data_IF_301460530706
#
_entry.id   IF_301460530706
#
_cell.length_a   1.000
_cell.length_b   1.000
_cell.length_c   1.000
_cell.angle_alpha   90.00
_cell.angle_beta   90.00
_cell.angle_gamma   90.00
#
_symmetry.space_group_name_H-M   'P 1'
#
loop_
_entity.id
_entity.type
_entity.pdbx_description
1 polymer ?
#
# COMPACT_ATOMS: atom_id res chain seq x y z
N UNK A 1 10.61 1.20 -14.39
CA UNK A 1 12.04 2.26 -14.87
C UNK A 1 11.26 3.37 -13.68
N UNK A 2 12.75 3.49 -12.78
CA UNK A 2 12.36 4.79 -11.88
C UNK A 2 13.80 6.13 -11.68
N UNK A 3 13.14 7.30 -10.94
CA UNK A 3 14.26 8.39 -10.94
C UNK A 3 13.95 8.62 -9.63
N UNK A 4 15.01 8.59 -8.90
CA UNK A 4 15.47 9.46 -7.62
C UNK A 4 15.04 11.09 -7.51
N UNK A 5 13.66 11.65 -7.22
CA UNK A 5 13.90 12.92 -6.98
C UNK A 5 14.88 14.09 -6.56
N UNK A 6 15.18 13.40 -5.28
CA UNK A 6 16.31 13.86 -4.80
C UNK A 6 17.59 12.93 -4.94
N UNK A 7 18.56 13.74 -4.57
CA UNK A 7 20.18 12.63 -4.54
C UNK A 7 20.44 12.08 -3.41
N UNK A 8 19.35 10.86 -3.45
CA UNK A 8 19.57 9.74 -2.55
C UNK A 8 19.64 8.52 -3.44
N UNK A 9 19.90 7.20 -2.78
CA UNK A 9 19.97 6.07 -3.08
C UNK A 9 19.39 4.98 -2.28
N UNK A 10 19.27 4.08 -2.34
CA UNK A 10 18.60 2.66 -1.57
C UNK A 10 19.48 2.28 -0.66
N UNK A 11 19.72 1.43 0.45
CA UNK A 11 20.41 1.45 1.44
C UNK A 11 21.55 -0.23 0.67
N UNK A 12 21.06 -0.63 -0.02
CA UNK A 12 21.88 -1.55 -0.88
C UNK A 12 21.68 -1.53 -2.59
N UNK A 13 22.84 -1.89 -2.95
CA UNK A 13 22.47 -2.09 -4.78
C UNK A 13 21.49 -2.73 -4.99
N UNK A 14 21.03 -3.48 -4.98
CA UNK A 14 20.03 -4.42 -5.07
C UNK A 14 19.54 -4.47 -3.93
N UNK A 15 17.88 -4.11 -3.83
CA UNK A 15 16.90 -4.27 -2.74
C UNK A 15 15.75 -5.17 -3.26
N UNK A 16 16.12 -6.12 -2.35
CA UNK A 16 15.04 -7.60 -2.47
C UNK A 16 14.03 -7.31 -1.75
N UNK A 17 13.74 -5.65 -0.84
CA UNK A 17 12.27 -5.44 -0.03
C UNK A 17 11.69 -4.50 -0.64
N UNK A 18 10.83 -5.10 -1.60
CA UNK A 18 9.35 -3.91 -2.06
C UNK A 18 8.93 -2.69 -1.05
N UNK A 19 9.00 -3.13 -0.03
CA UNK A 19 8.40 -1.84 0.72
C UNK A 19 9.24 -0.03 0.89
N UNK A 20 10.76 -0.92 0.61
CA UNK A 20 11.39 0.05 0.48
C UNK A 20 11.55 1.19 -0.75
N UNK A 21 10.87 0.48 -1.88
CA UNK A 21 10.46 1.05 -2.83
C UNK A 21 8.84 2.17 -2.83
N UNK A 22 8.09 1.11 -1.95
CA UNK A 22 7.20 1.89 -1.85
C UNK A 22 7.14 2.94 -0.77
N UNK A 23 7.83 3.20 0.15
CA UNK A 23 8.24 3.86 0.77
C UNK A 23 9.07 5.06 0.26
N UNK A 24 9.90 5.32 -0.39
CA UNK A 24 10.28 6.33 -1.24
C UNK A 24 9.42 6.47 -2.09
N UNK A 25 8.32 6.02 -3.03
CA UNK A 25 7.16 6.26 -3.75
C UNK A 25 6.15 7.27 -2.79
N UNK A 26 6.04 6.76 -1.47
CA UNK A 26 5.40 7.34 -0.71
C UNK A 26 5.31 8.86 0.15
N UNK A 27 6.88 8.64 0.26
CA UNK A 27 7.47 9.94 0.20
C UNK A 27 7.82 11.13 -0.57
N UNK A 28 7.10 10.99 -1.80
CA UNK A 28 7.44 11.47 -3.15
C UNK A 28 9.05 11.68 -3.32
N UNK A 29 10.14 10.63 -3.43
CA UNK A 29 11.44 10.99 -3.29
C UNK A 29 11.89 9.68 -4.81
N UNK A 30 10.74 9.33 -5.12
CA UNK A 30 11.03 8.23 -6.13
C UNK A 30 9.57 8.31 -7.11
N UNK A 31 9.93 8.14 -8.43
CA UNK A 31 8.76 7.90 -9.11
C UNK A 31 9.62 6.46 -9.66
N UNK A 32 8.14 5.92 -10.21
CA UNK A 32 8.52 4.83 -10.74
C UNK A 32 6.86 4.75 -12.18
N UNK A 33 7.88 4.19 -12.75
CA UNK A 33 6.44 3.77 -14.38
C UNK A 33 6.89 2.61 -15.28
N UNK A 34 5.70 1.64 -15.39
CA UNK A 34 5.59 0.52 -16.14
C UNK A 34 6.16 0.73 -17.78
N UNK A 35 6.85 -0.04 -18.09
CA UNK A 35 7.47 0.39 -19.44
C UNK A 35 7.05 -0.23 -20.31
N UNK A 36 6.32 -1.54 -20.22
CA UNK A 36 5.75 -2.13 -21.21
C UNK A 36 4.45 -1.54 -21.90
N UNK A 37 3.60 -0.95 -21.13
CA UNK A 37 2.38 -0.18 -22.33
C UNK A 37 3.17 1.23 -22.84
N UNK A 38 3.95 1.77 -22.11
CA UNK A 38 5.00 3.06 -22.66
C UNK A 38 5.38 2.86 -24.24
N UNK A 39 5.83 0.95 -23.86
CA UNK A 39 6.07 0.46 -25.46
C UNK A 39 5.51 0.42 -26.57
N UNK A 40 4.19 0.23 -25.97
CA UNK A 40 3.47 -0.40 -26.93
C UNK A 40 2.15 0.66 -27.63
N UNK A 41 1.85 0.07 -29.23
CA UNK A 41 1.05 1.13 -29.90
C UNK A 41 -0.20 0.20 -29.92
N UNK A 42 -1.24 1.20 -29.32
CA UNK A 42 -1.23 2.48 -28.93
C UNK A 42 -0.24 2.49 -27.88
N UNK A 43 0.74 4.11 -27.67
CA UNK A 43 1.22 3.99 -26.37
C UNK A 43 0.11 4.29 -25.38
N UNK A 44 0.96 4.15 -24.15
CA UNK A 44 0.20 4.60 -22.54
C UNK A 44 0.62 5.85 -22.08
N UNK A 45 -0.39 6.45 -21.80
CA UNK A 45 -0.16 7.65 -20.96
C UNK A 45 0.79 7.82 -19.57
N UNK A 46 2.13 9.02 -19.61
CA UNK A 46 2.76 8.77 -18.17
C UNK A 46 1.82 8.51 -17.00
N UNK A 47 0.53 8.68 -16.81
CA UNK A 47 -0.40 8.65 -15.83
C UNK A 47 -1.15 7.31 -15.61
N UNK A 48 -1.10 6.82 -17.18
CA UNK A 48 -1.76 5.17 -17.08
C UNK A 48 -0.29 4.74 -16.51
N UNK A 49 0.31 4.47 -17.46
CA UNK A 49 1.82 4.11 -16.68
C UNK A 49 2.61 4.15 -15.11
N UNK A 50 2.31 4.94 -14.65
CA UNK A 50 2.00 5.29 -12.84
C UNK A 50 1.37 4.66 -12.44
N UNK A 51 -0.28 4.42 -12.83
CA UNK A 51 -1.37 3.40 -12.17
C UNK A 51 -1.56 2.41 -12.49
N UNK A 52 -0.55 1.62 -13.68
CA UNK A 52 -0.71 0.46 -13.56
C UNK A 52 0.15 -0.22 -12.82
N UNK A 53 1.48 0.48 -12.06
CA UNK A 53 2.74 -0.45 -11.10
C UNK A 53 1.94 0.00 -9.94
N UNK A 54 0.67 0.51 -9.31
CA UNK A 54 -0.12 0.56 -8.43
C UNK A 54 -0.43 -0.69 -7.71
N UNK A 55 -0.83 -1.44 -8.79
CA UNK A 55 -1.40 -2.61 -8.69
C UNK A 55 -0.07 -3.92 -8.16
N UNK A 56 0.84 -3.49 -9.18
CA UNK A 56 1.69 -4.59 -9.10
C UNK A 56 2.94 -4.25 -7.88
N UNK A 57 3.03 -2.88 -7.38
CA UNK A 57 3.57 -2.64 -6.06
C UNK A 57 2.69 -2.86 -5.09
N UNK A 58 1.74 -3.45 -4.92
CA UNK A 58 0.22 -3.99 -4.30
C UNK A 58 0.99 -4.79 -3.07
N UNK A 59 0.61 -4.60 -1.94
CA UNK A 59 0.92 -5.58 -0.68
C UNK A 59 1.19 -7.05 -1.06
N UNK A 60 -0.20 -7.53 -2.15
CA UNK A 60 -0.85 -8.59 -2.42
C UNK A 60 0.00 -9.47 -3.48
N UNK A 61 0.67 -8.36 -4.02
CA UNK A 61 1.65 -8.91 -5.77
C UNK A 61 3.08 -8.90 -4.90
N UNK A 62 3.69 -9.02 -3.94
CA UNK A 62 4.93 -8.48 -2.99
C UNK A 62 5.42 -10.03 -3.29
N UNK A 63 4.93 -11.24 -3.31
CA UNK A 63 5.77 -12.56 -3.81
C UNK A 63 6.30 -12.36 -5.63
N UNK A 64 5.34 -11.21 -6.27
CA UNK A 64 6.01 -11.39 -7.69
C UNK A 64 7.16 -10.16 -7.95
N UNK A 65 7.36 -9.51 -6.68
CA UNK A 65 8.58 -8.34 -6.93
C UNK A 65 9.79 -9.33 -6.64
N UNK A 66 10.61 -9.29 -7.50
CA UNK A 66 12.35 -10.24 -7.55
C UNK A 66 13.24 -9.12 -6.88
N UNK A 67 13.12 -8.03 -7.34
CA UNK A 67 14.44 -6.87 -6.66
C UNK A 67 13.73 -5.90 -7.45
N UNK A 68 14.62 -4.56 -6.54
CA UNK A 68 15.08 -3.21 -7.51
C UNK A 68 16.34 -2.78 -7.38
N UNK A 69 16.96 -2.48 -8.29
CA UNK A 69 18.60 -2.10 -8.52
C UNK A 69 18.46 -0.78 -8.47
N UNK A 70 19.64 -0.38 -7.84
CA UNK A 70 20.05 1.33 -7.89
C UNK A 70 20.89 1.22 -8.72
N UNK A 71 21.08 2.08 -9.86
CA UNK A 71 21.89 1.81 -10.66
C UNK A 71 23.16 3.07 -10.20
N UNK A 72 22.70 4.24 -9.87
CA UNK A 72 23.67 4.95 -8.98
C UNK A 72 24.67 4.54 -8.27
N UNK A 73 23.93 3.79 -6.98
CA UNK A 73 24.50 2.81 -6.14
C UNK A 73 25.34 1.88 -6.52
N UNK A 74 25.47 0.96 -7.54
CA UNK A 74 25.56 0.19 -8.23
C UNK A 74 27.11 0.70 -8.94
N UNK A 75 26.69 1.84 -9.39
CA UNK A 75 28.38 2.63 -10.45
C UNK A 75 28.73 3.27 -9.16
N UNK A 76 28.54 3.60 -8.22
CA UNK A 76 29.36 4.29 -7.23
C UNK A 76 30.37 3.15 -6.78
N UNK A 77 30.00 1.59 -6.58
CA UNK A 77 30.42 0.88 -6.49
C UNK A 77 31.17 -0.14 -7.35
N UNK A 78 31.74 0.58 -8.67
CA UNK A 78 32.44 -0.04 -9.39
C UNK A 78 31.90 -0.61 -10.51
N UNK A 79 30.39 -1.09 -10.80
CA UNK A 79 29.59 -1.44 -11.58
C UNK A 79 29.27 -1.04 -12.59
N UNK A 80 29.80 -1.04 -14.12
CA UNK A 80 29.80 -0.04 -14.82
C UNK A 80 29.17 -0.92 -16.24
N UNK A 81 28.31 -0.05 -16.86
CA UNK A 81 28.13 -0.91 -17.97
C UNK A 81 28.88 -2.03 -19.24
N UNK A 82 28.54 -2.27 -19.75
CA UNK A 82 29.63 -3.33 -20.77
C UNK A 82 29.10 -2.59 -21.91
N UNK A 83 30.48 -2.49 -22.42
CA UNK A 83 30.99 -1.89 -23.47
C UNK A 83 29.96 -2.36 -25.00
N UNK A 84 29.48 -1.48 -25.70
CA UNK A 84 28.58 -1.85 -26.59
C UNK A 84 29.32 -2.03 -27.95
N UNK A 85 29.64 -2.79 -28.55
CA UNK A 85 29.88 -2.56 -29.70
C UNK A 85 29.72 -2.50 -31.10
N UNK A 86 28.60 -2.46 -30.65
CA UNK A 86 27.34 -2.66 -32.02
C UNK A 86 27.03 -1.19 -31.59
N UNK A 87 26.57 -0.51 -32.85
CA UNK A 87 26.17 0.67 -33.16
C UNK A 87 24.46 0.76 -32.91
N UNK A 88 23.99 1.14 -31.81
CA UNK A 88 22.58 1.17 -31.48
C UNK A 88 21.55 0.75 -32.86
N UNK A 89 20.85 -0.44 -32.88
CA UNK A 89 20.29 -0.16 -34.14
C UNK A 89 19.06 0.06 -33.64
N UNK A 90 18.93 1.35 -33.90
CA UNK A 90 17.19 1.74 -33.99
C UNK A 90 16.13 0.72 -34.59
N UNK A 91 15.53 -0.52 -34.02
CA UNK A 91 14.66 -1.25 -34.86
C UNK A 91 13.31 -0.31 -34.93
N UNK A 92 13.58 1.07 -35.57
CA UNK A 92 12.76 1.48 -35.95
C UNK A 92 12.52 0.94 -37.62
N UNK A 93 11.60 0.48 -38.15
CA UNK A 93 11.15 0.00 -39.18
C UNK A 93 9.82 1.10 -39.06
N UNK A 94 10.93 2.56 -39.82
CA UNK A 94 9.88 3.44 -40.10
C UNK A 94 8.75 3.38 -41.40
N UNK A 95 7.59 2.58 -40.32
CA UNK A 95 5.88 2.15 -41.14
C UNK A 95 5.75 3.57 -40.83
N UNK A 96 5.75 4.20 -41.52
CA UNK A 96 5.62 5.60 -41.96
C UNK A 96 4.31 6.04 -42.47
N UNK A 97 3.15 5.53 -41.48
CA UNK A 97 1.56 5.39 -41.44
C UNK A 97 0.84 5.08 -39.90
N UNK A 98 0.97 6.11 -39.63
CA UNK A 98 0.05 6.65 -38.72
C UNK A 98 0.71 7.75 -37.69
N UNK A 99 -0.09 9.23 -37.97
CA UNK A 99 0.66 9.90 -37.10
C UNK A 99 0.27 9.67 -35.69
N UNK A 100 1.58 9.67 -34.76
CA UNK A 100 1.38 9.37 -33.39
C UNK A 100 0.85 10.64 -32.57
N UNK A 101 -0.22 10.48 -32.30
CA UNK A 101 -0.78 11.68 -31.26
C UNK A 101 0.37 12.02 -30.21
N UNK A 102 1.26 13.15 -30.07
CA UNK A 102 2.27 13.46 -29.25
C UNK A 102 1.16 13.49 -27.86
N UNK A 103 1.39 12.55 -26.95
CA UNK A 103 1.01 13.17 -25.67
C UNK A 103 1.55 13.57 -24.81
N UNK A 104 1.12 15.07 -24.49
CA UNK A 104 1.22 16.00 -23.64
C UNK A 104 1.56 15.72 -22.26
N UNK A 105 3.09 16.60 -22.13
CA UNK A 105 3.97 16.57 -21.02
C UNK A 105 2.99 16.32 -19.57
N UNK A 106 2.85 15.85 -18.58
CA UNK A 106 2.34 16.30 -17.52
C UNK A 106 2.96 17.34 -16.67
N UNK A 107 2.12 18.05 -15.75
CA UNK A 107 3.28 19.25 -14.71
C UNK A 107 4.31 18.31 -14.22
N UNK A 108 5.03 19.11 -13.59
CA UNK A 108 6.40 18.72 -13.12
C UNK A 108 5.43 18.60 -11.44
N UNK A 109 6.80 17.28 -10.54
CA UNK A 109 5.88 17.26 -9.37
C UNK A 109 6.29 18.11 -8.56
N UNK A 110 6.10 18.79 -7.53
CA UNK A 110 6.14 19.80 -6.54
C UNK A 110 7.09 18.86 -5.20
N UNK A 111 8.10 19.78 -5.05
CA UNK A 111 9.36 19.24 -4.58
C UNK A 111 9.41 19.74 -2.54
N UNK A 112 8.03 20.51 -2.40
CA UNK A 112 8.07 21.52 -1.21
C UNK A 112 7.74 20.79 0.24
N UNK A 113 7.07 19.28 -0.16
CA UNK A 113 6.07 18.74 1.38
C UNK A 113 7.36 17.50 1.53
N UNK A 114 8.66 17.82 2.27
CA UNK A 114 9.49 16.74 3.18
C UNK A 114 9.46 16.78 4.48
N UNK A 115 8.59 15.86 5.17
CA UNK A 115 8.86 15.71 6.80
C UNK A 115 10.33 15.89 7.17
N UNK A 116 10.13 17.29 8.40
CA UNK A 116 11.80 16.93 9.11
C UNK A 116 11.62 16.16 10.40
N UNK A 117 13.16 15.46 10.65
CA UNK A 117 13.66 14.75 11.87
C UNK A 117 13.52 15.42 12.83
N UNK A 118 12.04 15.11 13.61
CA UNK A 118 12.68 15.96 15.01
C UNK A 118 13.22 14.66 16.43
N UNK A 119 14.67 15.23 16.76
CA UNK A 119 15.46 14.06 18.37
C UNK A 119 15.02 14.77 19.06
N UNK A 120 14.57 13.48 19.89
CA UNK A 120 13.93 14.23 21.36
C UNK A 120 15.05 14.26 22.25
N UNK A 121 15.48 15.58 23.13
CA UNK A 121 16.52 15.91 24.17
C UNK A 121 15.78 15.48 25.38
N UNK A 122 16.20 14.27 26.54
CA UNK A 122 16.29 13.99 27.77
C UNK A 122 15.73 15.20 28.96
N UNK A 123 14.83 15.14 29.04
CA UNK A 123 14.24 16.57 30.71
C UNK A 123 15.16 16.44 32.08
N UNK A 124 15.43 17.10 32.48
CA UNK A 124 16.04 17.41 33.90
C UNK A 124 15.37 17.71 34.87
N UNK A 125 13.68 18.14 34.43
CA UNK A 125 12.98 18.46 35.51
C UNK A 125 11.72 18.27 36.29
N UNK A 126 11.14 17.87 37.07
CA UNK A 126 10.08 17.38 37.92
C UNK A 126 8.84 17.31 36.53
N UNK A 127 8.29 18.05 36.09
CA UNK A 127 7.53 18.45 34.93
C UNK A 127 7.70 17.31 33.92
N UNK A 128 9.67 17.09 33.61
CA UNK A 128 9.81 15.81 33.08
C UNK A 128 9.38 14.83 33.24
N UNK A 129 9.82 14.63 34.55
CA UNK A 129 9.29 13.38 35.19
C UNK A 129 8.09 12.80 34.99
N UNK A 130 6.87 13.87 34.74
CA UNK A 130 5.59 13.22 34.79
C UNK A 130 5.17 12.77 33.38
N UNK A 131 6.08 14.20 32.56
CA UNK A 131 6.17 13.49 30.93
C UNK A 131 6.69 12.07 30.75
N UNK A 132 7.98 11.66 31.25
CA UNK A 132 8.42 10.44 31.22
C UNK A 132 7.39 9.43 31.83
N UNK A 133 6.53 9.77 33.17
CA UNK A 133 5.68 8.38 33.59
C UNK A 133 4.42 8.59 32.70
N UNK A 134 3.96 9.34 31.66
CA UNK A 134 3.08 9.74 30.77
C UNK A 134 3.36 9.03 30.04
N UNK A 135 4.69 8.85 29.19
CA UNK A 135 5.76 7.94 28.19
C UNK A 135 5.43 6.80 28.45
N UNK A 136 5.64 6.60 29.60
CA UNK A 136 5.77 4.69 30.25
C UNK A 136 4.16 4.23 30.55
N UNK A 137 3.49 4.59 30.34
CA UNK A 137 1.93 4.59 29.88
C UNK A 137 1.83 4.16 29.01
N UNK A 138 2.37 4.77 27.87
CA UNK A 138 2.89 3.98 26.30
C UNK A 138 4.05 2.65 26.76
N UNK A 139 3.12 1.31 26.32
CA UNK A 139 3.82 0.11 25.86
C UNK A 139 3.80 0.64 24.43
N UNK A 140 5.30 0.43 24.47
CA UNK A 140 6.09 0.51 23.63
C UNK A 140 6.34 -0.80 22.92
N UNK A 141 6.27 -1.73 23.29
CA UNK A 141 6.79 -3.32 22.97
C UNK A 141 5.79 -3.38 22.18
N UNK A 142 6.50 -4.87 21.04
CA UNK A 142 5.41 -5.29 20.51
C UNK A 142 4.21 -6.14 21.26
N UNK A 143 3.69 -6.02 21.93
CA UNK A 143 2.49 -6.67 22.77
C UNK A 143 1.74 -5.49 22.44
N UNK A 144 1.98 -4.28 22.43
CA UNK A 144 0.62 -3.32 21.85
C UNK A 144 0.58 -3.34 20.38
N UNK A 145 -0.70 -3.84 20.46
CA UNK A 145 -1.57 -3.91 18.81
C UNK A 145 -1.77 -2.81 18.07
N UNK A 146 -1.32 -1.71 18.78
CA UNK A 146 -1.11 -0.31 17.92
C UNK A 146 0.28 -0.24 17.24
N UNK A 147 1.01 -0.80 17.83
CA UNK A 147 2.55 -1.35 16.88
C UNK A 147 2.67 -2.03 16.18
N UNK A 148 2.44 -3.31 16.63
CA UNK A 148 2.16 -4.54 16.43
C UNK A 148 0.95 -5.56 16.36
N UNK A 149 0.60 -5.20 15.05
CA UNK A 149 -1.13 -5.71 14.63
C UNK A 149 -0.60 -7.43 13.76
N UNK A 150 -0.42 -8.69 14.72
CA UNK A 150 -0.91 -9.38 13.85
C UNK A 150 -2.11 -9.42 12.74
N UNK A 151 -2.52 -10.36 11.73
CA UNK A 151 -3.55 -11.31 11.43
C UNK A 151 -4.02 -12.44 12.62
N UNK A 152 -5.42 -11.96 12.81
CA UNK A 152 -6.05 -12.76 14.02
C UNK A 152 -7.19 -13.04 13.73
N UNK A 153 -8.19 -14.38 14.42
CA UNK A 153 -9.48 -14.40 14.20
C UNK A 153 -10.24 -12.76 14.47
N UNK A 154 -10.25 -12.04 15.59
CA UNK A 154 -10.56 -11.00 16.24
C UNK A 154 -10.62 -9.77 14.95
N UNK A 155 -9.89 -10.20 13.70
CA UNK A 155 -10.00 -9.02 12.66
C UNK A 155 -10.56 -9.76 11.62
N UNK A 156 -12.06 -8.70 10.87
CA UNK A 156 -12.01 -9.13 9.63
C UNK A 156 -11.49 -7.62 8.59
N UNK A 157 -10.57 -8.34 7.66
CA UNK A 157 -9.98 -7.55 6.48
C UNK A 157 -11.25 -7.26 5.69
N UNK A 158 -11.23 -5.86 5.07
CA UNK A 158 -12.15 -6.06 3.69
C UNK A 158 -10.94 -5.37 3.21
N UNK A 159 -11.47 -4.92 1.64
CA UNK A 159 -11.67 -4.45 0.47
C UNK A 159 -12.47 -3.12 0.21
N UNK A 160 -12.07 -1.82 0.51
CA UNK A 160 -12.58 -0.58 0.82
C UNK A 160 -11.85 0.55 -0.30
N UNK A 161 -12.58 0.71 -1.65
CA UNK A 161 -12.13 1.18 -2.50
C UNK A 161 -12.24 3.14 -2.52
N UNK A 162 -13.27 3.73 -1.49
CA UNK A 162 -13.18 4.96 -0.87
C UNK A 162 -13.79 4.55 0.48
N UNK A 163 -12.51 5.20 1.26
CA UNK A 163 -12.58 5.70 2.92
C UNK A 163 -13.73 6.67 3.02
N UNK A 164 -13.15 7.70 2.29
CA UNK A 164 -14.08 9.09 2.75
C UNK A 164 -15.77 8.69 2.66
N UNK A 165 -16.72 7.63 1.61
CA UNK A 165 -17.71 7.22 1.67
C UNK A 165 -17.95 6.23 3.15
N UNK A 166 -17.62 5.25 3.14
CA UNK A 166 -17.62 4.54 4.61
C UNK A 166 -17.07 5.80 5.91
N UNK A 167 -16.40 6.81 6.19
CA UNK A 167 -16.63 6.94 7.19
C UNK A 167 -17.97 8.26 6.93
N UNK A 168 -17.71 9.08 6.12
CA UNK A 168 -19.44 9.78 5.78
C UNK A 168 -20.71 8.84 6.36
N UNK A 169 -21.01 7.56 5.71
CA UNK A 169 -21.94 6.63 5.90
C UNK A 169 -21.92 6.42 7.38
N UNK A 170 -20.55 5.78 8.20
CA UNK A 170 -21.01 5.49 9.65
C UNK A 170 -20.90 6.85 10.59
N UNK A 171 -20.20 8.13 10.00
CA UNK A 171 -20.72 9.38 10.97
C UNK A 171 -22.19 9.69 10.90
N UNK A 172 -22.65 9.22 9.79
CA UNK A 172 -24.36 9.13 9.67
C UNK A 172 -25.59 8.28 9.98
N UNK A 173 -24.26 7.37 10.62
CA UNK A 173 -25.34 6.32 11.59
C UNK A 173 -25.67 5.12 10.81
N UNK A 174 -25.29 5.05 9.40
CA UNK A 174 -25.84 4.30 8.30
C UNK A 174 -24.95 2.99 8.98
N UNK A 175 -25.57 1.16 8.26
CA UNK A 175 -25.37 0.45 8.62
C UNK A 175 -24.89 -0.40 7.18
N UNK A 176 -23.33 -0.77 7.55
CA UNK A 176 -22.83 -1.26 6.34
C UNK A 176 -22.77 -2.61 6.44
N UNK A 177 -22.55 -3.69 4.94
CA UNK A 177 -23.01 -5.06 5.46
C UNK A 177 -21.64 -5.65 5.18
N UNK A 178 -21.09 -6.47 5.81
CA UNK A 178 -19.41 -7.14 5.78
C UNK A 178 -20.46 -8.25 4.36
N UNK A 179 -19.69 -8.44 3.53
CA UNK A 179 -19.69 -9.60 2.52
C UNK A 179 -18.86 -10.59 2.12
N UNK A 180 -19.05 -11.86 1.65
CA UNK A 180 -17.80 -12.80 1.55
C UNK A 180 -17.22 -12.19 -0.08
N UNK A 181 -16.30 -11.92 -0.10
CA UNK A 181 -15.78 -11.76 -1.99
C UNK A 181 -15.82 -13.02 -2.37
N UNK A 182 -14.73 -13.75 -1.69
CA UNK A 182 -15.03 -15.40 -2.87
C UNK A 182 -16.28 -16.12 -2.79
N UNK A 183 -17.38 -15.66 -2.11
CA UNK A 183 -18.54 -16.15 -2.53
C UNK A 183 -19.34 -15.55 -3.58
N UNK A 184 -19.53 -13.89 -3.53
CA UNK A 184 -19.81 -13.21 -3.96
C UNK A 184 -19.68 -13.00 -5.66
N UNK A 185 -18.26 -13.24 -5.78
CA UNK A 185 -17.57 -12.48 -7.33
C UNK A 185 -16.40 -14.11 -7.36
N UNK A 186 -16.83 -15.06 -7.40
CA UNK A 186 -16.11 -16.56 -7.09
C UNK A 186 -15.28 -16.07 -8.60
N UNK A 187 -13.84 -16.15 -8.41
CA UNK A 187 -12.59 -15.97 -9.81
C UNK A 187 -13.16 -16.96 -10.91
N UNK A 188 -13.36 -18.11 -10.88
CA UNK A 188 -13.89 -19.48 -11.34
C UNK A 188 -12.35 -19.45 -12.18
N UNK A 189 -12.96 -19.75 -13.57
CA UNK A 189 -11.73 -20.20 -14.75
C UNK A 189 -10.85 -18.84 -15.15
N UNK A 190 -11.72 -17.60 -14.73
CA UNK A 190 -11.17 -15.99 -15.41
C UNK A 190 -9.91 -15.77 -14.88
N UNK A 191 -9.10 -15.97 -15.22
CA UNK A 191 -7.12 -15.54 -14.97
C UNK A 191 -7.29 -14.34 -14.53
N UNK A 192 -7.42 -13.80 -13.56
CA UNK A 192 -7.02 -12.59 -12.46
C UNK A 192 -5.84 -11.50 -13.38
N UNK A 193 -4.97 -12.36 -13.57
CA UNK A 193 -3.85 -11.69 -14.59
C UNK A 193 -3.65 -11.06 -15.53
N UNK A 194 -4.56 -12.02 -16.30
CA UNK A 194 -4.57 -11.98 -17.72
C UNK A 194 -6.08 -10.89 -17.86
N UNK A 195 -6.70 -10.44 -17.20
CA UNK A 195 -7.91 -9.65 -17.22
C UNK A 195 -7.02 -8.52 -16.80
N UNK A 196 -6.37 -7.91 -16.00
CA UNK A 196 -5.86 -7.29 -15.28
C UNK A 196 -4.87 -6.67 -16.30
N UNK A 197 -4.02 -7.35 -16.96
CA UNK A 197 -3.14 -6.86 -18.20
C UNK A 197 -3.63 -6.70 -19.24
N UNK A 198 -4.81 -7.08 -19.52
CA UNK A 198 -5.84 -6.79 -20.84
C UNK A 198 -6.67 -5.41 -20.62
N UNK A 199 -6.91 -5.08 -19.33
CA UNK A 199 -8.03 -4.16 -19.31
C UNK A 199 -7.49 -2.72 -18.66
N UNK A 200 -6.96 -3.15 -17.43
CA UNK A 200 -5.67 -2.28 -16.65
C UNK A 200 -6.72 -2.23 -15.87
N UNK A 201 -7.73 -3.00 -15.34
CA UNK A 201 -8.61 -2.78 -14.03
C UNK A 201 -8.65 -4.23 -13.68
N UNK A 202 -8.56 -3.97 -12.06
CA UNK A 202 -8.48 -4.76 -11.02
C UNK A 202 -10.27 -5.72 -10.82
N UNK A 203 -10.41 -6.82 -11.57
CA UNK A 203 -11.92 -7.21 -11.22
C UNK A 203 -12.37 -7.15 -10.22
N UNK A 204 -11.38 -7.29 -8.98
CA UNK A 204 -12.25 -7.49 -7.71
C UNK A 204 -12.57 -6.18 -6.79
N UNK A 205 -11.78 -4.86 -7.49
CA UNK A 205 -11.81 -3.49 -6.84
C UNK A 205 -12.75 -3.00 -7.51
N UNK A 206 -13.12 -3.47 -9.12
CA UNK A 206 -14.46 -2.86 -10.10
C UNK A 206 -15.31 -3.29 -9.07
N UNK A 207 -15.88 -4.99 -8.64
CA UNK A 207 -16.81 -5.21 -8.19
C UNK A 207 -16.42 -4.21 -6.60
N UNK A 208 -15.89 -4.38 -5.51
CA UNK A 208 -15.60 -3.71 -4.50
C UNK A 208 -16.19 -1.93 -4.61
N UNK A 209 -15.88 -1.53 -5.72
CA UNK A 209 -16.40 -0.18 -6.02
C UNK A 209 -18.41 -0.62 -5.96
N UNK A 210 -18.86 -1.38 -6.73
CA UNK A 210 -20.16 -1.26 -7.33
C UNK A 210 -20.86 -1.88 -5.66
N UNK A 211 -19.86 -2.62 -4.78
CA UNK A 211 -20.71 -3.10 -3.74
C UNK A 211 -20.41 -1.96 -2.52
N UNK A 212 -19.61 -0.98 -2.53
CA UNK A 212 -19.57 0.13 -2.02
C UNK A 212 -21.18 0.94 -1.81
N UNK A 213 -21.61 0.86 -2.96
CA UNK A 213 -22.61 1.90 -3.83
C UNK A 213 -24.08 1.03 -3.06
N UNK A 214 -23.75 0.27 -2.76
CA UNK A 214 -25.06 -0.84 -1.87
C UNK A 214 -24.92 -0.60 -0.33
N UNK A 215 -23.67 0.59 0.18
CA UNK A 215 -23.58 -0.07 1.42
C UNK A 215 -22.96 -1.27 1.84
N UNK A 216 -22.66 -2.20 0.89
CA UNK A 216 -21.25 -3.28 1.25
C UNK A 216 -19.85 -3.10 1.22
N UNK A 217 -19.46 -3.69 1.91
CA UNK A 217 -17.29 -4.08 2.17
C UNK A 217 -17.54 -5.54 2.10
N UNK A 218 -16.51 -5.54 1.01
CA UNK A 218 -16.29 -7.05 0.43
C UNK A 218 -15.24 -7.63 1.65
N UNK A 219 -15.08 -8.64 2.03
CA UNK A 219 -14.21 -9.17 2.54
C UNK A 219 -13.69 -10.62 2.21
N UNK A 220 -12.50 -10.77 2.01
CA UNK A 220 -11.31 -11.81 1.26
C UNK A 220 -11.69 -13.14 2.09
N UNK A 221 -12.51 -13.50 3.20
CA UNK A 221 -12.45 -14.16 4.13
C UNK A 221 -13.54 -15.45 3.00
N UNK A 222 -13.81 -16.36 3.15
CA UNK A 222 -14.97 -17.50 3.01
C UNK A 222 -15.94 -17.35 4.25
N UNK A 223 -17.19 -17.30 3.44
CA UNK A 223 -18.50 -17.25 4.30
C UNK A 223 -18.19 -17.69 5.54
N UNK A 224 -17.75 -19.13 6.12
CA UNK A 224 -17.89 -19.75 6.91
C UNK A 224 -17.14 -18.96 8.51
N UNK A 225 -15.84 -18.54 7.61
CA UNK A 225 -14.89 -17.76 8.35
C UNK A 225 -14.99 -16.34 8.67
N UNK A 226 -15.69 -16.26 7.46
CA UNK A 226 -16.41 -14.90 7.94
C UNK A 226 -17.59 -14.39 8.77
N UNK A 227 -18.56 -15.44 8.57
CA UNK A 227 -19.81 -15.48 9.88
C UNK A 227 -19.17 -16.08 11.02
N UNK A 228 -18.18 -16.87 11.73
CA UNK A 228 -17.67 -17.31 12.58
C UNK A 228 -17.34 -15.88 13.72
N UNK A 229 -15.96 -15.03 12.63
CA UNK A 229 -15.33 -13.89 12.73
C UNK A 229 -16.44 -13.03 13.59
N UNK A 230 -17.67 -12.79 12.73
CA UNK A 230 -18.52 -11.78 13.09
C UNK A 230 -19.24 -12.56 14.15
N UNK A 231 -19.68 -13.38 14.24
CA UNK A 231 -20.29 -14.22 15.60
C UNK A 231 -19.36 -13.44 16.65
N UNK A 232 -18.35 -14.17 16.45
CA UNK A 232 -17.22 -13.83 18.22
C UNK A 232 -16.63 -12.51 17.84
N UNK A 233 -16.88 -11.57 17.03
CA UNK A 233 -16.72 -10.25 17.45
C UNK A 233 -17.97 -9.40 18.12
N UNK A 234 -18.99 -10.03 17.33
CA UNK A 234 -20.35 -9.05 18.55
C UNK A 234 -20.60 -9.57 19.80
N UNK A 235 -20.35 -10.90 20.02
CA UNK A 235 -19.98 -11.75 21.43
C UNK A 235 -18.84 -10.89 22.10
N UNK A 236 -18.04 -10.33 22.00
CA UNK A 236 -17.00 -10.11 22.35
C UNK A 236 -16.83 -8.41 22.71
N UNK A 237 -17.60 -7.87 21.85
CA UNK A 237 -18.02 -6.49 22.09
C UNK A 237 -19.83 -6.22 22.97
N UNK A 238 -20.23 -6.94 22.77
CA UNK A 238 -20.98 -6.59 24.05
C UNK A 238 -20.85 -7.33 25.43
N UNK A 239 -19.85 -8.19 25.76
CA UNK A 239 -19.28 -8.16 27.05
C UNK A 239 -18.37 -7.29 27.42
N UNK A 240 -17.72 -6.94 26.37
CA UNK A 240 -16.68 -5.54 26.76
C UNK A 240 -17.82 -4.31 27.31
N UNK A 241 -18.72 -4.23 26.56
CA UNK A 241 -19.69 -3.12 26.99
C UNK A 241 -20.37 -3.18 28.13
N UNK A 242 -20.77 -4.61 28.44
CA UNK A 242 -21.60 -4.96 29.53
C UNK A 242 -20.69 -4.71 30.67
N UNK A 243 -19.18 -5.18 30.69
CA UNK A 243 -18.04 -5.28 31.98
C UNK A 243 -17.58 -3.81 31.51
N UNK A 244 -17.52 -2.76 31.34
CA UNK A 244 -16.33 -1.78 30.59
C UNK A 244 -17.33 -0.41 30.41
N UNK A 245 -18.26 -1.01 30.05
CA UNK A 245 -19.63 0.65 29.14
C UNK A 245 -18.78 1.36 28.05
N UNK A 246 -17.99 0.27 27.58
CA UNK A 246 -17.43 1.05 27.07
C UNK A 246 -17.43 0.08 25.61
N UNK A 247 -17.25 0.77 24.19
CA UNK A 247 -17.08 -0.19 22.79
C UNK A 247 -15.83 -0.36 22.14
N UNK A 248 -15.16 -1.16 22.19
CA UNK A 248 -13.81 -2.38 22.03
C UNK A 248 -13.87 -1.98 20.42
N UNK A 249 -15.13 -2.06 19.59
CA UNK A 249 -14.76 -2.78 18.08
C UNK A 249 -14.02 -1.20 17.67
N UNK A 250 -13.33 -1.31 16.73
CA UNK A 250 -12.75 -0.15 15.69
C UNK A 250 -12.46 -0.55 14.41
N UNK A 251 -12.49 0.38 13.73
CA UNK A 251 -12.53 0.46 12.21
C UNK A 251 -11.07 0.73 12.09
N UNK A 252 -9.99 0.15 12.08
CA UNK A 252 -8.44 0.09 11.29
C UNK A 252 -8.49 0.80 9.79
N UNK A 253 -8.43 2.09 9.57
CA UNK A 253 -7.90 2.94 8.54
C UNK A 253 -6.27 2.58 8.25
N UNK A 254 -6.26 1.88 7.29
CA UNK A 254 -4.40 2.00 6.90
C UNK A 254 -3.86 1.05 7.77
N UNK A 255 -2.24 0.50 7.38
CA UNK A 255 -1.20 0.30 8.10
C UNK A 255 0.16 0.45 7.71
N UNK A 256 0.26 1.17 8.65
CA UNK A 256 2.00 0.92 8.91
C UNK A 256 2.48 -0.18 8.91
N UNK A 257 3.57 -0.74 7.90
CA UNK A 257 4.50 -1.67 7.84
C UNK A 257 5.98 -1.26 8.34
N UNK A 258 6.24 -1.69 9.31
CA UNK A 258 8.10 -0.94 9.82
C UNK A 258 8.37 -2.67 10.52
N UNK A 259 10.08 -2.20 10.76
CA UNK A 259 10.67 -3.15 11.18
C UNK A 259 11.53 -2.73 11.92
N UNK A 260 12.20 -3.18 13.36
CA UNK A 260 13.51 -2.49 14.29
C UNK A 260 14.17 -2.34 14.25
N UNK A 261 14.83 -2.92 13.17
CA UNK A 261 15.94 -2.57 12.02
C UNK A 261 16.03 -2.54 11.07
N UNK A 262 16.88 -1.90 9.91
CA UNK A 262 16.43 -2.22 8.19
C UNK A 262 16.49 -3.68 7.94
N UNK A 263 17.48 -4.56 8.75
CA UNK A 263 18.31 -5.48 8.50
C UNK A 263 17.22 -6.96 8.89
N UNK A 264 16.30 -6.69 9.92
CA UNK A 264 15.45 -7.54 10.37
C UNK A 264 14.44 -8.30 9.35
N UNK A 265 14.26 -9.25 9.25
CA UNK A 265 13.44 -9.84 8.02
C UNK A 265 11.96 -9.80 8.81
N UNK A 266 11.82 -10.17 9.88
CA UNK A 266 10.69 -9.46 10.47
C UNK A 266 9.81 -8.13 10.80
N UNK A 267 8.97 -8.11 9.86
CA UNK A 267 8.02 -7.25 9.52
C UNK A 267 6.80 -6.53 10.97
N UNK A 268 6.64 -5.63 11.09
CA UNK A 268 5.17 -5.54 11.72
C UNK A 268 4.36 -4.30 11.10
N UNK A 269 2.86 -4.53 11.49
CA UNK A 269 2.03 -3.63 11.10
C UNK A 269 1.61 -2.94 12.10
N UNK A 270 1.46 -1.69 11.87
CA UNK A 270 0.84 -0.77 13.12
C UNK A 270 -0.87 0.21 12.24
N UNK A 271 -1.56 -0.07 12.84
CA UNK A 271 -3.00 0.88 12.32
C UNK A 271 -2.27 2.26 12.08
N UNK A 272 -2.77 2.97 11.27
CA UNK A 272 -2.42 4.73 10.99
C UNK A 272 -3.64 5.17 11.90
N UNK A 273 -4.55 4.81 11.59
CA UNK A 273 -6.15 5.70 11.85
C UNK A 273 -6.91 4.54 12.41
N UNK A 274 -7.88 4.91 13.74
CA UNK A 274 -8.90 3.89 14.77
C UNK A 274 -9.66 4.80 14.73
N UNK A 275 -11.41 4.26 14.58
CA UNK A 275 -12.70 4.64 14.20
C UNK A 275 -12.95 3.79 15.12
N UNK A 276 -14.11 4.48 15.90
CA UNK A 276 -14.96 4.16 16.80
C UNK A 276 -15.90 3.47 16.27
N UNK A 277 -16.52 2.18 15.88
CA UNK A 277 -17.80 1.69 15.29
C UNK A 277 -19.07 1.36 16.00
#
# INVERSE_FOLDING_TARGET
>A
VGVWLAKRTFAHAVEPDQMEVRKALASRELIVFETTGVTHRPAMTFEGALRALDGRLGVDEAHAFVAAIDVRRSRSGGIMPLASHEPIRRNVQEDDSAPVADLPLPSAPSFAEMPAETVEVKPTNAAGRIDRWQKKLLDLTLRNRLLSFPDSKKTIPFLCTDVAYVEDRLANGAAIRIISLPEQNPLGERDAALYRDVHGRDLQRGFAAEALLRDELPSPLDVRQLETRLIDLYRQVRNDFAEGGANTLFLAVGFLRWKKKPEDERSYRAPLLLVPV
#
